data_IF_757219712524
#
_entry.id   IF_757219712524
#
_cell.length_a   1.000
_cell.length_b   1.000
_cell.length_c   1.000
_cell.angle_alpha   90.00
_cell.angle_beta   90.00
_cell.angle_gamma   90.00
#
_symmetry.space_group_name_H-M   'P 1'
#
loop_
_entity.id
_entity.type
_entity.pdbx_description
1 polymer ?
#
# COMPACT_ATOMS: atom_id res chain seq x y z
N UNK A 1 11.58 8.52 -15.75
CA UNK A 1 10.65 7.39 -14.66
C UNK A 1 10.22 6.28 -15.97
N UNK A 2 11.19 5.33 -16.06
CA UNK A 2 10.26 4.41 -16.68
C UNK A 2 8.75 3.97 -16.21
N UNK A 3 7.91 4.05 -16.79
CA UNK A 3 6.30 3.67 -16.22
C UNK A 3 6.51 2.26 -16.15
N UNK A 4 6.13 2.04 -15.05
CA UNK A 4 5.79 0.16 -14.78
C UNK A 4 4.63 -0.47 -15.18
N UNK A 5 4.64 -1.83 -15.92
CA UNK A 5 3.77 -2.18 -16.80
C UNK A 5 2.91 -3.14 -15.41
N UNK A 6 1.88 -3.26 -14.96
CA UNK A 6 1.44 -3.90 -13.76
C UNK A 6 1.66 -5.62 -14.53
N UNK A 7 1.53 -6.17 -15.72
CA UNK A 7 1.75 -7.22 -16.42
C UNK A 7 3.11 -7.86 -15.97
N UNK A 8 4.11 -7.07 -16.02
CA UNK A 8 5.16 -7.98 -15.44
C UNK A 8 5.57 -7.33 -13.83
N UNK A 9 4.44 -6.71 -13.06
CA UNK A 9 4.35 -7.55 -11.42
C UNK A 9 3.92 -8.67 -11.26
N UNK A 10 5.33 -9.33 -10.45
CA UNK A 10 5.18 -10.80 -10.01
C UNK A 10 3.68 -11.66 -9.73
N UNK A 11 2.63 -10.91 -9.07
CA UNK A 11 1.25 -11.02 -8.71
C UNK A 11 0.59 -11.16 -9.96
N UNK A 12 0.93 -10.20 -10.78
CA UNK A 12 0.41 -10.51 -12.17
C UNK A 12 0.52 -11.55 -12.99
N UNK A 13 1.65 -12.24 -12.67
CA UNK A 13 2.07 -13.11 -13.49
C UNK A 13 1.98 -14.45 -13.08
N UNK A 14 1.49 -14.19 -11.54
CA UNK A 14 1.48 -15.46 -10.85
C UNK A 14 -0.28 -16.24 -11.42
N UNK A 15 -0.80 -14.63 -11.88
CA UNK A 15 -2.15 -14.86 -12.51
C UNK A 15 -2.92 -15.46 -13.46
N UNK A 16 -1.63 -15.65 -14.24
CA UNK A 16 -1.62 -15.85 -15.90
C UNK A 16 -2.19 -17.54 -15.46
N UNK A 17 -3.22 -18.05 -16.36
CA UNK A 17 -3.53 -19.27 -16.67
C UNK A 17 -2.43 -19.73 -17.56
N UNK A 18 -2.27 -21.19 -16.85
CA UNK A 18 -1.03 -22.01 -18.15
C UNK A 18 -1.92 -22.16 -19.43
N UNK A 19 -1.15 -22.20 -20.60
CA UNK A 19 -1.51 -21.92 -21.64
C UNK A 19 -2.72 -21.08 -22.58
N UNK A 20 -2.94 -20.39 -21.69
CA UNK A 20 -3.30 -19.04 -22.08
C UNK A 20 -2.84 -18.02 -22.88
N UNK A 21 -3.31 -17.18 -23.94
CA UNK A 21 -2.38 -16.26 -24.74
C UNK A 21 -1.64 -15.46 -24.48
N UNK A 22 -1.87 -15.00 -22.95
CA UNK A 22 -0.73 -14.02 -22.43
C UNK A 22 0.20 -14.94 -21.49
N UNK A 23 0.04 -16.25 -21.14
CA UNK A 23 1.00 -16.86 -20.50
C UNK A 23 1.95 -17.00 -21.38
N UNK A 24 1.86 -17.71 -22.86
CA UNK A 24 2.87 -17.91 -23.40
C UNK A 24 3.60 -17.41 -24.36
N UNK A 25 2.71 -15.88 -24.67
CA UNK A 25 3.36 -14.51 -24.97
C UNK A 25 4.46 -14.22 -23.99
N UNK A 26 3.92 -13.89 -22.71
CA UNK A 26 4.92 -13.25 -21.67
C UNK A 26 6.24 -14.21 -21.45
N UNK A 27 5.62 -15.39 -21.42
CA UNK A 27 6.65 -16.32 -21.11
C UNK A 27 8.05 -16.74 -22.33
N UNK A 28 7.63 -16.52 -23.41
CA UNK A 28 8.00 -16.02 -24.79
C UNK A 28 9.00 -14.91 -25.01
N UNK A 29 8.97 -13.87 -24.46
CA UNK A 29 9.32 -12.94 -24.45
C UNK A 29 10.26 -12.64 -23.12
N UNK A 30 9.69 -13.07 -21.69
CA UNK A 30 10.63 -13.37 -20.46
C UNK A 30 11.06 -14.75 -20.07
N UNK A 31 11.49 -15.53 -21.05
CA UNK A 31 12.35 -16.98 -20.50
C UNK A 31 12.41 -16.92 -19.33
N UNK A 32 13.29 -16.09 -18.96
CA UNK A 32 14.14 -15.98 -17.57
C UNK A 32 13.03 -16.12 -16.28
N UNK A 33 12.11 -15.68 -16.59
CA UNK A 33 10.44 -15.81 -15.30
C UNK A 33 10.21 -16.59 -15.12
N UNK A 34 9.74 -17.99 -16.40
CA UNK A 34 9.08 -18.85 -16.33
C UNK A 34 9.31 -19.78 -14.94
N UNK A 35 10.87 -19.58 -14.91
CA UNK A 35 11.08 -20.83 -14.01
C UNK A 35 10.63 -20.99 -12.57
N UNK A 36 11.28 -19.47 -12.37
CA UNK A 36 11.01 -18.93 -10.99
C UNK A 36 9.03 -19.00 -10.68
N UNK A 37 8.63 -18.30 -11.21
CA UNK A 37 7.03 -18.18 -11.70
C UNK A 37 6.27 -19.73 -11.06
N UNK A 38 6.70 -20.27 -12.48
CA UNK A 38 5.78 -21.95 -12.59
C UNK A 38 6.42 -22.44 -10.47
N UNK A 39 7.78 -22.56 -10.25
CA UNK A 39 7.70 -22.95 -8.78
C UNK A 39 6.85 -22.15 -7.91
N UNK A 40 6.69 -20.97 -8.22
CA UNK A 40 6.42 -20.30 -7.04
C UNK A 40 4.73 -20.43 -7.08
N UNK A 41 4.20 -20.66 -8.56
CA UNK A 41 2.18 -21.42 -8.75
C UNK A 41 2.05 -22.75 -7.88
N UNK A 42 3.61 -23.12 -8.02
CA UNK A 42 3.12 -24.60 -7.04
C UNK A 42 3.20 -24.54 -5.65
N UNK A 43 3.40 -23.31 -4.79
CA UNK A 43 3.80 -23.81 -3.24
C UNK A 43 2.26 -23.21 -2.90
N UNK A 44 2.05 -23.74 -1.80
CA UNK A 44 0.67 -23.67 -0.90
C UNK A 44 0.10 -21.83 -1.25
N UNK A 45 -0.87 -21.49 -1.37
CA UNK A 45 -1.59 -20.49 -1.43
C UNK A 45 -1.14 -19.53 0.28
N UNK A 46 -2.22 -18.16 0.52
CA UNK A 46 -1.91 -18.10 2.00
C UNK A 46 -3.42 -19.05 3.20
N UNK A 47 -2.83 -19.01 3.80
CA UNK A 47 -3.73 -19.90 4.49
C UNK A 47 -3.83 -21.36 4.43
N UNK A 48 -3.30 -21.85 3.52
CA UNK A 48 -3.30 -23.56 3.09
C UNK A 48 -3.06 -24.29 4.07
N UNK A 49 -3.40 -25.35 4.65
CA UNK A 49 -2.44 -26.31 4.71
C UNK A 49 -1.19 -26.96 4.39
N UNK A 50 -0.09 -27.34 5.17
CA UNK A 50 1.32 -27.69 4.57
C UNK A 50 2.06 -26.73 4.73
N UNK A 51 1.49 -25.04 5.01
CA UNK A 51 2.47 -24.20 5.79
C UNK A 51 2.63 -24.18 6.70
N UNK A 52 4.11 -23.40 7.51
CA UNK A 52 4.64 -23.33 8.84
C UNK A 52 3.42 -22.86 9.69
N UNK A 53 2.90 -21.59 9.73
CA UNK A 53 2.13 -21.07 10.54
C UNK A 53 0.67 -21.08 10.12
N UNK A 54 0.07 -22.54 9.22
CA UNK A 54 -1.09 -22.99 8.84
C UNK A 54 -1.73 -23.33 10.55
N UNK A 55 -3.06 -22.98 11.05
CA UNK A 55 -3.36 -22.56 11.91
C UNK A 55 -5.40 -23.39 11.39
N UNK A 56 -6.02 -24.02 11.90
CA UNK A 56 -7.25 -24.52 11.23
C UNK A 56 -8.34 -23.47 11.86
N UNK A 57 -8.18 -22.89 12.70
CA UNK A 57 -9.40 -21.96 13.30
C UNK A 57 -8.55 -20.82 13.05
N UNK A 58 -7.39 -19.98 12.75
CA UNK A 58 -7.43 -18.85 12.20
C UNK A 58 -6.31 -18.45 11.10
N UNK A 59 -6.09 -19.57 9.95
CA UNK A 59 -5.58 -19.35 8.71
C UNK A 59 -7.29 -18.74 7.71
N UNK A 60 -8.84 -19.31 7.97
CA UNK A 60 -9.32 -18.91 7.66
C UNK A 60 -10.09 -17.70 7.68
N UNK A 61 -9.81 -16.69 8.76
CA UNK A 61 -10.25 -15.60 8.82
C UNK A 61 -9.08 -14.52 8.28
N UNK A 62 -8.18 -14.87 7.66
CA UNK A 62 -7.66 -13.62 6.49
C UNK A 62 -7.95 -14.25 5.13
N UNK A 63 -8.50 -15.73 4.91
CA UNK A 63 -8.96 -16.20 3.47
C UNK A 63 -10.70 -15.44 3.52
N UNK A 64 -11.07 -15.79 4.41
CA UNK A 64 -12.61 -14.74 4.30
C UNK A 64 -12.39 -13.27 4.02
N UNK A 65 -11.56 -12.88 4.59
CA UNK A 65 -11.37 -11.88 4.11
C UNK A 65 -10.70 -11.27 2.69
N UNK A 66 -9.92 -12.41 2.30
CA UNK A 66 -9.65 -12.07 0.65
C UNK A 66 -10.45 -12.11 -0.31
N UNK A 67 -11.06 -12.99 0.40
CA UNK A 67 -12.36 -14.04 -0.49
C UNK A 67 -13.72 -12.48 -0.11
N UNK A 68 -13.77 -11.83 0.60
CA UNK A 68 -14.81 -10.60 0.64
C UNK A 68 -14.09 -9.33 -0.04
N UNK A 69 -12.95 -9.06 -0.53
CA UNK A 69 -12.50 -8.08 -0.77
C UNK A 69 -12.67 -8.73 -2.34
N UNK A 70 -12.20 -10.37 -3.02
CA UNK A 70 -12.66 -10.31 -4.46
C UNK A 70 -14.19 -10.10 -4.57
N UNK A 71 -15.11 -10.36 -3.72
CA UNK A 71 -16.22 -9.67 -4.11
C UNK A 71 -16.49 -8.53 -4.21
N UNK A 72 -16.38 -7.73 -3.58
CA UNK A 72 -16.58 -6.35 -3.82
C UNK A 72 -15.55 -5.26 -4.51
N UNK A 73 -14.32 -5.84 -5.14
CA UNK A 73 -13.32 -5.08 -6.16
C UNK A 73 -14.07 -4.91 -7.00
N UNK A 74 -15.31 -5.32 -8.00
CA UNK A 74 -15.51 -4.76 -9.15
C UNK A 74 -16.31 -3.24 -8.91
N UNK A 75 -16.60 -2.87 -7.62
CA UNK A 75 -17.23 -2.26 -7.10
C UNK A 75 -16.48 -0.37 -7.40
N UNK A 76 -14.82 -1.05 -7.37
CA UNK A 76 -14.14 0.23 -7.42
C UNK A 76 -13.87 0.97 -9.39
N UNK A 77 -14.96 -0.09 -10.39
CA UNK A 77 -15.26 0.18 -11.54
C UNK A 77 -16.34 1.42 -11.96
N UNK A 78 -17.06 1.20 -11.12
CA UNK A 78 -18.32 2.38 -10.92
C UNK A 78 -17.83 3.55 -11.64
N UNK A 79 -18.95 4.31 -12.51
CA UNK A 79 -18.69 5.15 -13.21
C UNK A 79 -19.73 6.33 -12.45
N UNK A 80 -19.68 7.55 -12.56
CA UNK A 80 -20.82 8.18 -12.44
C UNK A 80 -22.17 8.50 -13.54
N UNK A 81 -23.47 8.92 -13.41
CA UNK A 81 -24.32 8.97 -13.82
C UNK A 81 -24.77 10.68 -13.38
N UNK A 82 -24.47 11.05 -12.30
CA UNK A 82 -24.68 12.65 -11.99
C UNK A 82 -24.31 13.34 -12.75
N UNK A 83 -24.77 14.47 -12.79
CA UNK A 83 -24.30 15.87 -13.82
C UNK A 83 -22.96 16.42 -12.71
N UNK A 84 -22.18 16.97 -13.37
CA UNK A 84 -21.40 17.55 -12.56
C UNK A 84 -21.96 18.90 -11.46
N UNK A 85 -21.81 18.99 -9.89
CA UNK A 85 -22.00 20.02 -8.79
C UNK A 85 -20.84 20.87 -8.93
N UNK A 86 -21.09 22.48 -9.22
CA UNK A 86 -20.00 23.60 -8.44
C UNK A 86 -19.33 22.96 -6.82
N UNK A 87 -18.45 22.54 -6.61
CA UNK A 87 -18.57 22.87 -5.17
C UNK A 87 -17.01 23.32 -4.94
N UNK A 88 -16.93 23.99 -3.34
CA UNK A 88 -16.08 24.83 -3.18
C UNK A 88 -14.89 24.12 -2.72
N UNK A 89 -13.57 24.28 -3.25
CA UNK A 89 -12.74 23.40 -3.09
C UNK A 89 -11.82 22.93 -2.08
N UNK A 90 -12.04 24.33 -1.91
CA UNK A 90 -11.78 24.39 0.07
C UNK A 90 -12.19 23.76 1.36
N UNK A 91 -13.62 24.19 1.46
CA UNK A 91 -14.57 22.82 2.08
C UNK A 91 -14.53 21.89 1.51
N UNK A 92 -14.59 21.23 0.13
CA UNK A 92 -14.77 20.45 -0.16
C UNK A 92 -13.61 18.80 0.11
N UNK A 93 -12.51 19.90 0.04
CA UNK A 93 -10.97 19.40 0.40
C UNK A 93 -11.48 18.87 2.14
N UNK A 94 -11.28 20.13 2.88
CA UNK A 94 -12.05 19.47 4.18
C UNK A 94 -12.98 18.35 4.77
N UNK A 95 -13.94 18.60 3.98
CA UNK A 95 -14.90 17.61 4.44
C UNK A 95 -14.66 16.47 4.07
N UNK A 96 -13.77 16.03 2.73
CA UNK A 96 -13.30 14.89 2.16
C UNK A 96 -12.19 13.83 3.27
N UNK A 97 -11.35 15.13 3.82
CA UNK A 97 -10.12 14.54 4.82
C UNK A 97 -10.93 14.22 6.25
N UNK A 98 -12.08 14.96 6.38
CA UNK A 98 -12.32 14.62 7.96
C UNK A 98 -13.54 13.51 7.94
N UNK A 99 -13.90 13.19 6.56
CA UNK A 99 -14.61 11.93 6.77
C UNK A 99 -13.85 10.68 6.21
N UNK A 100 -12.70 10.96 5.96
CA UNK A 100 -12.09 9.61 5.79
C UNK A 100 -11.41 9.11 6.90
N UNK A 101 -11.22 10.86 7.64
CA UNK A 101 -10.58 10.39 9.48
C UNK A 101 -11.87 9.73 10.64
N UNK A 102 -12.97 10.05 9.84
CA UNK A 102 -14.28 9.72 10.49
C UNK A 102 -14.71 8.01 10.57
N UNK A 103 -14.48 7.71 9.15
CA UNK A 103 -14.67 6.40 8.74
C UNK A 103 -13.61 5.56 9.08
N UNK A 104 -12.20 5.93 10.02
CA UNK A 104 -11.53 5.44 10.72
C UNK A 104 -9.60 5.20 10.00
N UNK A 105 -9.20 5.83 9.47
CA UNK A 105 -8.58 6.28 8.77
C UNK A 105 -7.78 7.27 9.97
N UNK A 106 -6.16 6.87 10.08
CA UNK A 106 -5.61 7.81 11.04
C UNK A 106 -4.45 8.55 10.09
N UNK A 107 -4.73 8.98 8.96
CA UNK A 107 -3.99 9.43 7.79
C UNK A 107 -4.41 10.08 6.55
N UNK A 108 -4.63 11.16 6.47
CA UNK A 108 -5.08 11.56 5.35
C UNK A 108 -4.00 12.23 4.37
N UNK A 109 -3.97 12.86 3.35
CA UNK A 109 -3.14 13.88 2.41
C UNK A 109 -3.75 13.37 0.74
N UNK A 110 -3.45 14.76 0.52
CA UNK A 110 -4.32 14.51 -1.47
C UNK A 110 -2.69 15.34 -1.94
N UNK A 111 -2.46 14.68 -3.36
CA UNK A 111 -1.39 15.18 -4.47
C UNK A 111 -2.14 15.01 -5.68
N UNK A 112 -1.95 15.86 -6.33
CA UNK A 112 -1.96 15.76 -7.98
C UNK A 112 -1.51 13.98 -8.87
N UNK A 113 -1.90 13.63 -9.56
CA UNK A 113 -2.05 12.38 -10.33
C UNK A 113 -0.79 12.65 -10.99
N UNK A 114 0.39 12.08 -11.17
CA UNK A 114 1.58 11.92 -12.03
C UNK A 114 1.75 10.75 -13.24
N UNK A 115 2.13 10.96 -14.16
CA UNK A 115 2.08 9.58 -14.78
C UNK A 115 3.25 8.64 -14.02
N UNK A 116 3.88 9.30 -13.10
CA UNK A 116 4.63 8.05 -12.86
C UNK A 116 3.87 6.89 -11.27
N UNK A 117 2.66 7.65 -11.31
CA UNK A 117 2.18 7.25 -9.96
C UNK A 117 1.52 6.40 -10.94
N UNK A 118 0.94 5.87 -12.03
CA UNK A 118 0.08 4.93 -12.64
C UNK A 118 0.80 4.07 -13.47
N UNK A 119 0.51 3.01 -13.51
CA UNK A 119 0.52 1.58 -13.99
C UNK A 119 0.38 2.02 -15.40
N UNK A 120 1.39 1.21 -16.41
CA UNK A 120 1.06 1.50 -18.29
C UNK A 120 -0.30 0.99 -18.39
N UNK A 121 -0.37 -0.55 -18.31
CA UNK A 121 -0.68 -1.62 -18.45
C UNK A 121 -1.70 -2.12 -17.13
N UNK A 122 -2.78 -2.56 -17.63
CA UNK A 122 -3.53 -3.34 -16.48
C UNK A 122 -3.02 -5.16 -16.20
N UNK A 123 -2.50 -5.30 -15.49
CA UNK A 123 -2.13 -6.62 -15.17
C UNK A 123 -3.16 -7.28 -14.30
N UNK A 124 -4.34 -6.94 -13.82
CA UNK A 124 -5.54 -7.85 -12.96
C UNK A 124 -6.23 -6.83 -13.04
N UNK A 125 -7.79 -7.45 -12.65
CA UNK A 125 -8.34 -8.46 -12.94
C UNK A 125 -8.58 -8.97 -14.29
N UNK A 126 -8.77 -10.18 -14.46
CA UNK A 126 -8.26 -11.15 -15.86
C UNK A 126 -8.68 -10.94 -17.01
N UNK A 127 -10.28 -10.19 -16.56
CA UNK A 127 -11.54 -9.29 -17.54
C UNK A 127 -10.92 -8.37 -18.32
N UNK A 128 -9.93 -7.72 -17.44
CA UNK A 128 -9.12 -6.33 -17.98
C UNK A 128 -7.66 -6.25 -18.28
N UNK A 129 -7.23 -7.35 -18.56
CA UNK A 129 -5.95 -7.82 -18.73
C UNK A 129 -5.34 -7.61 -19.90
N UNK A 130 -4.62 -6.68 -20.23
CA UNK A 130 -3.67 -6.14 -21.08
C UNK A 130 -4.03 -4.62 -21.63
N UNK A 131 -5.09 -4.12 -20.61
CA UNK A 131 -5.75 -2.85 -21.23
C UNK A 131 -4.91 -1.47 -20.60
N UNK A 132 -4.77 -1.06 -21.44
CA UNK A 132 -4.15 0.66 -21.01
C UNK A 132 -4.75 1.15 -19.89
N UNK A 133 -4.06 1.58 -18.97
CA UNK A 133 -4.61 2.38 -17.85
C UNK A 133 -4.77 3.79 -17.92
N UNK A 134 -6.40 4.17 -17.81
CA UNK A 134 -6.73 4.94 -17.95
C UNK A 134 -6.28 6.21 -16.75
N UNK A 135 -5.56 7.33 -17.86
CA UNK A 135 -4.87 8.97 -17.09
C UNK A 135 -5.41 9.53 -16.66
N UNK A 136 -6.55 10.08 -16.71
CA UNK A 136 -7.82 11.49 -17.03
C UNK A 136 -8.14 11.57 -15.38
N UNK A 137 -7.49 11.18 -14.36
CA UNK A 137 -7.91 11.49 -13.09
C UNK A 137 -6.69 12.51 -12.77
N UNK A 138 -6.62 13.51 -12.03
CA UNK A 138 -6.08 14.41 -11.86
C UNK A 138 -5.52 14.73 -10.31
N UNK A 139 -6.12 13.95 -9.19
CA UNK A 139 -6.20 14.15 -7.83
C UNK A 139 -6.08 12.82 -7.23
N UNK A 140 -4.97 12.70 -6.45
CA UNK A 140 -5.53 11.12 -5.57
C UNK A 140 -5.53 11.58 -3.99
N UNK A 141 -6.85 10.82 -3.45
CA UNK A 141 -6.64 10.78 -2.15
C UNK A 141 -5.88 10.01 -1.15
N UNK A 142 -4.96 10.53 -0.71
CA UNK A 142 -4.01 9.15 0.01
C UNK A 142 -4.59 8.85 1.22
N UNK A 143 -4.65 7.95 2.24
CA UNK A 143 -5.07 7.47 3.61
C UNK A 143 -4.57 6.07 4.01
N UNK A 144 -4.39 6.44 5.43
CA UNK A 144 -3.49 5.26 5.91
C UNK A 144 -4.19 4.58 6.72
N UNK A 145 -4.40 3.18 7.63
CA UNK A 145 -4.72 3.08 8.70
C UNK A 145 -3.23 2.17 9.33
N UNK A 146 -3.51 2.55 10.49
CA UNK A 146 -2.10 1.99 11.27
C UNK A 146 -2.87 0.44 11.24
N UNK A 147 -1.75 -0.63 11.61
CA UNK A 147 -2.33 -1.69 11.59
C UNK A 147 -1.63 -2.41 13.01
N UNK A 148 -2.31 -3.38 14.21
CA UNK A 148 -2.25 -3.83 15.26
C UNK A 148 -0.80 -4.21 15.33
N UNK A 149 -0.36 -3.17 16.96
CA UNK A 149 1.20 -3.28 16.86
C UNK A 149 1.38 -4.64 17.31
N UNK A 150 0.59 -5.44 18.04
CA UNK A 150 1.09 -6.80 18.76
C UNK A 150 0.96 -7.97 17.85
N UNK A 151 -0.50 -7.60 17.12
CA UNK A 151 -0.71 -8.61 15.73
C UNK A 151 1.13 -8.23 15.34
N UNK A 152 1.36 -6.97 14.35
CA UNK A 152 2.50 -7.07 13.76
C UNK A 152 3.68 -7.95 14.09
N UNK A 153 3.80 -7.77 15.55
CA UNK A 153 5.01 -7.93 16.23
C UNK A 153 4.95 -10.11 16.26
N UNK A 154 4.05 -10.17 16.05
CA UNK A 154 3.89 -11.85 15.74
C UNK A 154 4.65 -12.58 14.22
N UNK A 155 4.86 -11.14 13.35
CA UNK A 155 5.37 -12.01 12.69
C UNK A 155 6.78 -12.79 12.13
N UNK A 156 6.45 -13.95 11.50
CA UNK A 156 5.85 -14.13 10.53
C UNK A 156 4.69 -14.70 10.79
N UNK A 157 4.39 -14.79 11.94
CA UNK A 157 2.81 -15.98 12.47
C UNK A 157 1.68 -15.42 11.97
N UNK A 158 0.69 -16.66 11.90
CA UNK A 158 -0.83 -15.88 10.99
C UNK A 158 -1.44 -14.88 11.62
N UNK A 159 -1.58 -14.82 13.45
CA UNK A 159 -1.85 -13.17 13.36
C UNK A 159 -1.39 -11.86 12.60
N UNK A 160 -0.06 -11.70 12.27
CA UNK A 160 0.61 -10.93 11.76
C UNK A 160 -0.53 -10.89 9.90
N UNK A 161 -0.68 -11.44 9.61
CA UNK A 161 -1.29 -12.39 8.38
C UNK A 161 -2.73 -11.41 8.41
N UNK A 162 -3.64 -11.95 9.41
CA UNK A 162 -4.62 -11.78 9.45
C UNK A 162 -5.06 -9.92 9.41
N UNK A 163 -4.04 -9.30 10.60
CA UNK A 163 -3.95 -8.06 10.48
C UNK A 163 -3.94 -7.16 9.06
N UNK A 164 -2.50 -7.70 8.30
CA UNK A 164 -2.61 -7.43 6.65
C UNK A 164 -3.75 -7.41 6.38
N UNK A 165 -4.57 -8.24 6.14
CA UNK A 165 -5.77 -8.38 5.94
C UNK A 165 -7.15 -7.57 5.92
N UNK A 166 -6.96 -7.37 7.74
CA UNK A 166 -8.09 -6.87 8.05
C UNK A 166 -7.77 -5.08 7.43
N UNK A 167 -6.61 -4.88 7.34
CA UNK A 167 -5.73 -3.68 7.20
C UNK A 167 -6.56 -3.41 5.46
N UNK A 168 -6.36 -4.27 4.90
CA UNK A 168 -6.68 -3.88 3.46
C UNK A 168 -8.32 -4.03 3.50
N UNK A 169 -9.39 -4.35 4.01
CA UNK A 169 -10.76 -4.67 4.36
C UNK A 169 -11.13 -3.43 4.62
N UNK A 170 -9.99 -2.76 5.37
CA UNK A 170 -10.23 -1.36 6.12
C UNK A 170 -10.29 -0.12 5.21
N UNK A 171 -8.91 -0.05 4.45
CA UNK A 171 -8.58 0.77 3.19
C UNK A 171 -9.97 0.56 2.17
N UNK A 172 -10.07 -0.65 2.16
CA UNK A 172 -11.41 -0.92 0.71
C UNK A 172 -12.80 -0.34 1.39
N UNK A 173 -12.97 -0.48 2.10
CA UNK A 173 -14.31 0.15 3.02
C UNK A 173 -14.46 1.54 2.99
N UNK A 174 -13.06 2.21 3.14
CA UNK A 174 -12.95 3.64 3.57
C UNK A 174 -12.87 4.62 1.88
N UNK A 175 -12.48 3.77 0.95
CA UNK A 175 -12.28 3.90 -0.29
C UNK A 175 -12.82 4.13 -1.30
N UNK A 176 -13.73 2.86 -0.70
CA UNK A 176 -14.88 2.46 -2.03
C UNK A 176 -16.14 3.97 -1.34
N UNK A 177 -16.26 4.11 -0.08
CA UNK A 177 -17.03 4.98 0.43
C UNK A 177 -17.08 6.23 0.07
N UNK A 178 -16.06 7.13 -0.21
CA UNK A 178 -15.35 8.15 -0.74
C UNK A 178 -15.74 8.17 -1.70
N UNK A 179 -15.49 6.82 -2.64
CA UNK A 179 -15.39 7.04 -3.93
C UNK A 179 -17.17 7.50 -4.39
N UNK A 180 -17.93 6.61 -3.68
CA UNK A 180 -19.16 6.85 -3.63
C UNK A 180 -19.95 8.71 -3.93
N UNK A 181 -19.53 9.00 -2.67
CA UNK A 181 -19.57 10.31 -1.89
C UNK A 181 -19.23 11.39 -3.01
N UNK A 182 -18.21 11.02 -3.91
CA UNK A 182 -17.31 12.10 -4.84
C UNK A 182 -18.03 11.63 -6.41
N UNK A 183 -18.62 10.81 -6.88
CA UNK A 183 -19.40 10.55 -7.49
C UNK A 183 -20.98 10.78 -7.39
N UNK A 184 -21.36 11.21 -6.14
CA UNK A 184 -22.92 11.71 -5.59
C UNK A 184 -22.87 13.42 -5.88
N UNK A 185 -21.49 13.99 -6.53
CA UNK A 185 -21.46 15.08 -6.86
C UNK A 185 -20.92 15.38 -8.45
N UNK A 186 -21.13 14.33 -9.32
CA UNK A 186 -20.77 14.27 -10.49
C UNK A 186 -19.63 14.00 -10.91
N UNK A 187 -18.70 14.19 -10.26
CA UNK A 187 -16.87 14.05 -10.15
C UNK A 187 -16.40 12.24 -10.16
N UNK A 188 -15.64 12.00 -11.23
CA UNK A 188 -15.56 10.21 -11.40
C UNK A 188 -14.30 10.23 -9.96
N UNK A 189 -14.33 9.37 -9.96
CA UNK A 189 -13.88 8.49 -8.18
C UNK A 189 -13.59 7.18 -8.41
N UNK A 190 -12.63 6.51 -7.97
CA UNK A 190 -12.05 5.40 -8.44
C UNK A 190 -11.31 4.99 -7.16
N UNK A 191 -11.63 3.98 -6.50
CA UNK A 191 -10.77 3.27 -4.86
C UNK A 191 -9.90 2.12 -5.91
N UNK A 192 -8.58 2.90 -5.05
CA UNK A 192 -7.75 1.75 -5.10
C UNK A 192 -7.09 0.82 -4.35
N UNK A 193 -7.76 -0.84 -4.20
CA UNK A 193 -7.64 -1.55 -3.48
C UNK A 193 -7.46 -3.07 -4.11
N UNK A 194 -7.25 -3.90 -2.49
CA UNK A 194 -6.76 -5.36 -3.27
C UNK A 194 -7.35 -5.97 -4.19
N UNK A 195 -6.27 -6.37 -5.73
CA UNK A 195 -6.62 -7.18 -6.47
C UNK A 195 -6.65 -6.37 -7.87
N UNK A 196 -6.99 -4.78 -7.48
CA UNK A 196 -7.59 -4.33 -8.39
C UNK A 196 -7.06 -2.27 -8.25
N UNK A 197 -5.71 -2.68 -8.59
CA UNK A 197 -4.51 -1.29 -8.71
C UNK A 197 -4.67 -0.75 -10.13
N UNK A 198 -4.81 1.02 -10.37
CA UNK A 198 -4.41 1.45 -11.41
C UNK A 198 -3.11 2.14 -10.90
N UNK A 199 -2.57 2.36 -9.52
CA UNK A 199 -1.60 3.00 -9.07
C UNK A 199 -0.39 2.25 -8.22
N UNK A 200 0.81 2.87 -8.10
CA UNK A 200 1.53 2.59 -7.10
C UNK A 200 1.37 3.86 -6.03
N UNK A 201 0.29 3.56 -4.69
CA UNK A 201 -0.40 3.89 -4.06
C UNK A 201 1.20 4.59 -2.84
N UNK A 202 1.99 3.83 -2.57
CA UNK A 202 3.00 4.01 -2.42
C UNK A 202 3.78 5.45 -2.59
N UNK A 203 3.79 6.15 -4.10
CA UNK A 203 4.74 6.78 -4.76
C UNK A 203 3.24 8.24 -4.14
N UNK A 204 2.15 8.24 -4.20
CA UNK A 204 1.12 9.48 -3.97
C UNK A 204 1.11 9.41 -3.06
N UNK A 205 1.45 8.03 -1.64
CA UNK A 205 1.42 8.21 -0.23
C UNK A 205 2.53 9.55 0.02
N UNK A 206 3.83 9.30 -0.64
CA UNK A 206 4.71 9.97 -0.36
C UNK A 206 4.81 11.71 -1.02
N UNK A 207 3.73 12.12 -1.98
CA UNK A 207 3.56 13.31 -2.52
C UNK A 207 2.58 13.96 -1.83
N UNK A 208 1.72 13.06 -1.50
CA UNK A 208 0.69 13.69 -0.53
C UNK A 208 1.26 14.04 1.26
N UNK A 209 2.61 13.65 1.23
CA UNK A 209 3.22 13.99 2.50
C UNK A 209 2.65 12.96 3.87
N UNK A 210 1.93 11.78 3.42
CA UNK A 210 2.31 10.56 4.58
C UNK A 210 3.44 10.33 4.97
N UNK A 211 4.85 10.42 4.23
CA UNK A 211 6.16 9.93 4.83
C UNK A 211 6.88 9.41 3.70
N UNK A 212 7.69 8.45 3.65
CA UNK A 212 9.04 8.13 2.70
C UNK A 212 9.31 7.00 2.44
N UNK A 213 9.62 6.75 1.76
CA UNK A 213 10.12 5.20 1.47
C UNK A 213 11.53 4.93 2.05
N UNK A 214 11.32 3.91 3.14
CA UNK A 214 12.20 3.46 3.41
C UNK A 214 13.26 2.17 2.43
N UNK A 215 14.52 1.50 3.01
CA UNK A 215 14.94 0.18 2.67
C UNK A 215 14.09 -0.93 2.27
N UNK A 216 13.16 -0.99 3.13
CA UNK A 216 12.19 -2.22 2.96
C UNK A 216 11.33 -1.76 1.75
N UNK A 217 11.30 -1.19 0.94
CA UNK A 217 10.16 -0.89 -0.40
C UNK A 217 8.57 0.10 0.67
N UNK A 218 8.66 -0.08 1.80
CA UNK A 218 7.31 0.16 2.76
C UNK A 218 7.47 2.14 2.69
N UNK A 219 6.49 2.69 2.74
CA UNK A 219 6.43 3.79 2.87
C UNK A 219 6.57 3.94 4.90
N UNK A 220 7.33 4.30 4.94
CA UNK A 220 7.65 4.60 6.91
C UNK A 220 6.90 6.44 7.02
N UNK A 221 6.27 6.31 7.90
CA UNK A 221 5.70 7.67 8.52
C UNK A 221 6.10 7.88 10.04
N UNK A 222 6.37 9.30 9.91
CA UNK A 222 6.48 9.73 11.28
C UNK A 222 5.76 9.12 12.83
N UNK A 223 4.59 8.53 12.67
CA UNK A 223 3.44 8.39 13.67
C UNK A 223 3.84 6.98 14.39
N UNK A 224 3.67 5.90 12.64
CA UNK A 224 3.57 4.17 13.10
C UNK A 224 4.73 3.49 12.49
N UNK A 225 5.79 4.62 11.77
CA UNK A 225 6.75 3.98 10.84
C UNK A 225 6.27 3.10 9.51
N UNK A 226 6.89 1.89 9.29
CA UNK A 226 5.52 1.04 8.45
C UNK A 226 4.43 0.27 8.73
N UNK A 227 3.91 0.57 10.25
CA UNK A 227 2.74 -0.21 10.58
C UNK A 227 1.89 0.64 10.27
N UNK A 228 1.46 0.81 8.47
CA UNK A 228 0.61 1.39 8.27
C UNK A 228 0.26 0.34 6.69
N UNK A 229 -1.26 0.50 6.31
CA UNK A 229 -1.80 0.21 5.14
C UNK A 229 -2.52 1.49 4.23
N UNK A 230 -2.00 1.62 3.36
CA UNK A 230 -2.32 2.48 2.63
C UNK A 230 -3.62 2.18 1.52
N UNK A 231 -4.07 2.96 1.42
CA UNK A 231 -5.42 3.54 0.56
C UNK A 231 -5.51 4.57 -0.23
N UNK A 232 -6.12 4.20 -1.56
CA UNK A 232 -6.12 5.39 -1.98
C UNK A 232 -7.33 5.79 -3.40
N UNK A 233 -7.58 7.14 -3.12
CA UNK A 233 -8.80 7.27 -4.70
C UNK A 233 -8.30 8.25 -5.13
N UNK A 234 -8.69 7.94 -6.61
CA UNK A 234 -7.98 9.06 -7.37
C UNK A 234 -9.04 9.68 -8.09
N UNK A 235 -9.23 10.48 -8.33
CA UNK A 235 -10.61 11.76 -8.95
C UNK A 235 -10.27 12.72 -10.24
N UNK A 236 -11.04 12.99 -11.03
CA UNK A 236 -11.02 14.44 -11.77
C UNK A 236 -11.32 15.35 -10.98
N UNK A 237 -11.72 15.23 -9.62
CA UNK A 237 -12.38 16.60 -8.64
C UNK A 237 -11.03 17.41 -8.16
N UNK A 238 -11.49 18.33 -8.63
CA UNK A 238 -10.14 20.00 -8.21
C UNK A 238 -9.94 20.02 -6.52
N UNK A 239 -8.85 19.72 -6.17
CA UNK A 239 -8.55 19.64 -4.37
C UNK A 239 -7.51 19.95 -3.87
N UNK A 240 -7.32 20.83 -2.60
CA UNK A 240 -5.83 21.20 -2.35
C UNK A 240 -5.05 20.31 -1.84
N UNK A 241 -4.19 19.97 -2.42
CA UNK A 241 -3.18 19.14 -2.34
C UNK A 241 -2.04 19.50 -1.12
N UNK A 242 -1.08 18.28 -0.39
CA UNK A 242 -0.67 18.60 0.29
C UNK A 242 1.07 18.32 0.01
N UNK A 243 1.85 18.89 0.60
CA UNK A 243 3.31 19.06 0.60
C UNK A 243 3.98 17.98 1.23
N UNK A 244 5.23 17.29 0.34
CA UNK A 244 5.82 16.17 1.08
C UNK A 244 6.57 16.62 2.49
N UNK A 245 6.18 15.65 3.40
CA UNK A 245 7.28 15.50 4.53
C UNK A 245 8.45 15.20 4.43
N UNK A 246 9.55 15.64 4.66
CA UNK A 246 11.10 15.73 4.98
C UNK A 246 10.93 14.49 6.75
N UNK A 247 10.97 13.36 6.62
CA UNK A 247 11.37 13.15 7.85
C UNK A 247 12.29 12.18 7.84
N UNK A 248 13.56 12.52 6.16
CA UNK A 248 15.08 12.04 6.61
C UNK A 248 15.15 10.81 6.78
N UNK A 249 14.10 9.96 6.27
CA UNK A 249 14.08 7.83 6.48
C UNK A 249 15.39 7.78 5.52
N UNK A 250 15.68 8.12 4.34
CA UNK A 250 16.91 8.17 3.52
C UNK A 250 18.13 8.01 4.19
N UNK A 251 18.40 8.78 5.44
CA UNK A 251 19.92 8.98 5.62
C UNK A 251 19.67 8.06 7.43
N UNK A 252 18.43 7.72 7.57
CA UNK A 252 18.41 7.38 9.24
C UNK A 252 18.75 5.37 8.18
N UNK A 253 17.74 4.83 6.76
CA UNK A 253 17.73 3.60 6.45
C UNK A 253 19.48 3.78 6.06
N UNK A 254 20.17 3.90 5.82
CA UNK A 254 21.32 3.86 5.24
C UNK A 254 22.29 3.13 5.95
N UNK A 255 21.72 4.30 7.83
CA UNK A 255 22.86 3.43 8.85
C UNK A 255 22.12 2.15 9.60
N UNK A 256 20.65 2.01 9.33
CA UNK A 256 20.40 0.96 10.26
C UNK A 256 20.15 -0.18 9.78
N UNK A 257 20.01 -0.61 8.74
CA UNK A 257 20.08 -2.01 7.78
C UNK A 257 19.37 -3.24 8.65
N UNK A 258 18.44 -2.81 9.40
CA UNK A 258 18.20 -3.98 10.35
C UNK A 258 16.99 -5.00 9.62
N UNK A 259 15.83 -4.07 8.54
CA UNK A 259 15.12 -4.97 7.87
C UNK A 259 16.16 -5.96 6.65
N UNK A 260 16.79 -5.49 6.54
CA UNK A 260 17.46 -5.98 5.35
C UNK A 260 18.56 -7.65 6.04
N UNK A 261 19.28 -7.22 7.07
CA UNK A 261 19.65 -8.70 8.17
C UNK A 261 18.63 -9.57 8.68
N UNK A 262 17.53 -9.11 9.13
CA UNK A 262 16.26 -9.89 9.53
C UNK A 262 15.62 -10.19 8.16
N UNK A 263 16.10 -9.97 6.99
CA UNK A 263 15.10 -10.34 5.74
C UNK A 263 15.40 -12.42 5.85
N UNK A 264 14.45 -13.02 5.92
CA UNK A 264 14.92 -14.27 5.68
C UNK A 264 15.16 -14.75 4.20
N UNK A 265 14.52 -14.16 3.45
CA UNK A 265 15.10 -14.60 2.36
C UNK A 265 16.28 -13.54 1.06
N UNK A 266 16.60 -12.63 2.12
CA UNK A 266 17.42 -11.75 1.26
C UNK A 266 16.82 -11.31 0.32
N UNK A 267 15.67 -11.10 0.61
CA UNK A 267 14.56 -10.03 -1.24
C UNK A 267 15.13 -8.36 -0.88
N UNK A 268 15.41 -8.00 0.53
CA UNK A 268 15.46 -6.55 0.27
C UNK A 268 17.30 -6.22 0.16
N UNK A 269 17.88 -5.44 -0.98
CA UNK A 269 18.92 -5.48 -1.44
C UNK A 269 19.83 -4.19 -0.55
N UNK A 270 21.03 -4.64 -0.35
CA UNK A 270 21.99 -4.02 0.46
C UNK A 270 22.44 -2.80 -0.32
N UNK A 271 22.39 -2.60 -1.11
CA UNK A 271 22.57 -1.16 -1.94
C UNK A 271 22.25 0.15 -1.36
N UNK A 272 22.54 1.36 -1.16
CA UNK A 272 22.69 2.63 -1.29
C UNK A 272 21.50 3.40 -2.17
N UNK A 273 20.59 4.58 -1.81
CA UNK A 273 19.84 4.87 -2.70
C UNK A 273 20.87 5.49 -3.96
N UNK A 274 20.36 5.17 -5.45
CA UNK A 274 20.71 5.81 -6.88
C UNK A 274 19.77 6.77 -7.29
N UNK A 275 20.28 7.30 -7.97
CA UNK A 275 19.90 8.17 -9.08
C UNK A 275 19.10 7.70 -10.39
N UNK A 276 18.25 7.73 -10.62
CA UNK A 276 17.36 7.10 -10.95
C UNK A 276 16.28 8.28 -11.90
N UNK A 277 16.22 9.02 -13.04
CA UNK A 277 15.90 9.82 -13.32
C UNK A 277 15.80 11.17 -12.88
N UNK A 278 16.44 11.81 -12.44
CA UNK A 278 16.52 12.47 -11.12
C UNK A 278 16.11 12.57 -9.73
N UNK A 279 15.71 11.29 -9.29
CA UNK A 279 15.30 11.17 -8.14
C UNK A 279 16.08 10.02 -7.19
N UNK A 280 16.85 10.33 -6.02
CA UNK A 280 16.49 9.10 -5.21
C UNK A 280 16.23 8.16 -5.20
N UNK A 281 16.19 6.81 -5.55
CA UNK A 281 15.39 5.53 -5.17
C UNK A 281 16.47 4.79 -4.25
N UNK A 282 15.60 3.64 -3.64
CA UNK A 282 16.34 2.89 -3.12
C UNK A 282 16.15 1.42 -4.48
N UNK A 283 17.00 0.56 -4.39
CA UNK A 283 17.38 -0.52 -5.18
C UNK A 283 15.96 -1.33 -4.65
N UNK A 284 15.35 -1.90 -5.82
CA UNK A 284 13.95 -2.80 -6.17
C UNK A 284 14.39 -3.98 -5.01
N UNK A 285 13.28 -4.13 -4.81
CA UNK A 285 12.95 -5.39 -3.65
C UNK A 285 12.95 -6.91 -4.65
N UNK A 286 13.07 -7.40 -4.44
CA UNK A 286 13.32 -9.11 -5.39
C UNK A 286 11.86 -9.61 -4.91
N UNK A 287 10.64 -9.37 -5.10
CA UNK A 287 9.69 -10.14 -4.95
C UNK A 287 9.30 -11.63 -4.66
N UNK A 288 9.79 -11.90 -6.23
CA UNK A 288 9.90 -13.21 -6.14
C UNK A 288 11.02 -14.06 -4.35
N UNK A 289 11.75 -13.77 -4.23
CA UNK A 289 12.53 -13.76 -2.70
C UNK A 289 10.99 -13.87 -1.53
N UNK A 290 11.00 -12.38 -1.29
CA UNK A 290 10.25 -12.09 -0.53
C UNK A 290 8.95 -13.00 -0.81
N UNK A 291 8.17 -13.29 -1.44
CA UNK A 291 7.11 -13.93 -1.92
C UNK A 291 6.82 -15.88 -1.41
N UNK A 292 8.89 -16.38 -1.92
CA UNK A 292 8.79 -17.65 -1.42
C UNK A 292 9.06 -17.76 -0.12
N UNK A 293 8.71 -17.17 1.24
CA UNK A 293 8.75 -17.09 2.34
C UNK A 293 7.25 -16.68 2.30
N UNK A 294 6.49 -16.13 1.89
CA UNK A 294 5.12 -16.25 2.55
C UNK A 294 4.85 -17.33 2.14
N UNK A 295 4.77 -17.82 0.99
CA UNK A 295 4.23 -19.60 0.81
C UNK A 295 4.65 -20.17 1.26
N UNK A 296 6.17 -20.12 2.08
CA UNK A 296 6.47 -21.48 3.34
C UNK A 296 5.89 -21.04 4.74
N UNK A 297 5.74 -19.80 4.60
CA UNK A 297 4.71 -19.55 6.28
C UNK A 297 3.31 -19.59 6.27
N UNK A 298 3.02 -19.40 4.76
CA UNK A 298 1.09 -19.46 5.02
C UNK A 298 0.64 -18.24 5.35
N UNK A 299 1.86 -16.94 5.29
CA UNK A 299 1.28 -15.67 5.66
C UNK A 299 2.12 -14.86 4.93
N UNK A 300 1.60 -13.15 5.04
CA UNK A 300 2.18 -12.14 4.62
C UNK A 300 4.00 -11.71 5.43
N UNK A 301 4.35 -12.45 5.90
CA UNK A 301 5.40 -12.68 6.63
C UNK A 301 6.09 -11.19 7.62
N UNK A 302 5.98 -10.09 7.30
CA UNK A 302 5.64 -8.79 7.91
C UNK A 302 7.03 -8.38 8.67
N UNK A 303 8.30 -9.45 8.78
CA UNK A 303 9.02 -9.00 9.67
C UNK A 303 9.68 -8.12 9.74
N UNK A 304 10.09 -7.21 8.21
CA UNK A 304 10.77 -5.89 7.77
C UNK A 304 10.16 -5.21 8.54
N UNK A 305 8.91 -5.22 8.42
CA UNK A 305 7.47 -4.12 9.18
C UNK A 305 8.12 -4.22 10.94
N UNK A 306 7.69 -5.54 11.37
CA UNK A 306 7.68 -5.60 13.13
C UNK A 306 9.12 -5.21 13.30
N UNK A 307 10.64 -5.24 13.19
CA UNK A 307 11.71 -5.14 12.82
C UNK A 307 12.27 -3.51 13.07
N UNK A 308 11.10 -3.23 12.26
CA UNK A 308 11.84 -1.56 11.69
C UNK A 308 11.83 -0.40 12.68
N UNK A 309 12.99 0.23 13.41
CA UNK A 309 12.78 1.05 15.12
C UNK A 309 12.21 2.06 14.48
N UNK A 310 11.33 2.77 13.11
CA UNK A 310 10.72 3.91 13.42
C UNK A 310 9.36 3.51 13.97
N UNK A 311 8.80 2.18 14.35
CA UNK A 311 7.93 1.71 15.28
C UNK A 311 8.00 2.03 16.62
N UNK A 312 9.02 2.70 17.05
CA UNK A 312 9.24 3.24 18.18
C UNK A 312 9.80 5.05 18.33
N UNK A 313 10.75 5.39 17.34
CA UNK A 313 11.89 5.80 17.27
C UNK A 313 11.40 7.60 17.03
N UNK A 314 10.04 8.20 16.99
CA UNK A 314 9.47 9.00 16.57
C UNK A 314 8.59 10.15 17.39
N UNK A 315 8.00 8.64 18.74
CA UNK A 315 7.46 9.54 19.85
C UNK A 315 8.23 10.17 20.33
N UNK A 316 9.41 9.65 21.17
CA UNK A 316 10.81 9.89 21.91
C UNK A 316 11.27 11.33 21.22
N UNK A 317 11.23 11.27 19.98
CA UNK A 317 12.71 12.97 20.08
C UNK A 317 11.72 14.19 19.70
N UNK A 318 10.55 14.16 19.87
CA UNK A 318 9.54 15.74 19.80
C UNK A 318 9.57 15.90 21.10
N UNK A 319 10.12 15.03 22.58
CA UNK A 319 9.31 15.58 23.72
C UNK A 319 11.04 16.21 24.36
N UNK A 320 11.80 16.33 23.65
CA UNK A 320 13.36 16.62 23.77
C UNK A 320 13.73 18.31 23.20
N UNK A 321 12.85 18.47 22.13
CA UNK A 321 12.73 19.55 21.40
C UNK A 321 12.31 20.86 21.46
N UNK A 322 10.54 20.56 22.02
CA UNK A 322 9.44 21.90 21.81
C UNK A 322 9.46 22.86 22.81
N UNK A 323 9.72 23.62 22.47
CA UNK A 323 9.43 25.21 22.91
C UNK A 323 8.49 25.25 24.06
N UNK A 324 8.48 26.15 25.35
CA UNK A 324 7.51 25.86 25.87
C UNK A 324 6.20 25.85 26.43
N UNK A 325 5.69 26.68 25.20
CA UNK A 325 4.25 27.14 25.04
C UNK A 325 3.47 25.22 24.26
N UNK A 326 4.62 24.69 23.46
CA UNK A 326 4.31 23.47 23.05
C UNK A 326 4.27 22.20 23.74
N UNK A 327 5.37 22.07 24.99
CA UNK A 327 5.10 21.07 26.43
C UNK A 327 3.84 21.36 27.06
N UNK A 328 3.27 22.26 26.93
CA UNK A 328 1.75 22.66 27.52
C UNK A 328 0.72 21.88 26.57
N UNK A 329 0.85 22.21 25.33
CA UNK A 329 -0.37 21.75 24.65
C UNK A 329 -0.15 19.91 24.70
N UNK A 330 0.76 19.58 24.88
CA UNK A 330 1.11 18.18 24.51
C UNK A 330 0.35 17.55 25.83
N UNK A 331 1.00 18.06 26.76
CA UNK A 331 0.66 17.71 28.45
C UNK A 331 -1.08 17.96 28.91
N UNK A 332 -1.52 18.68 27.64
CA UNK A 332 -3.23 18.82 27.48
C UNK A 332 -3.69 17.63 27.18
N UNK A 333 -2.80 16.97 26.18
CA UNK A 333 -3.51 15.70 25.54
C UNK A 333 -3.23 14.65 26.41
N UNK A 334 -2.22 13.86 27.29
CA UNK A 334 -2.12 13.27 27.90
C UNK A 334 -3.36 13.47 29.28
N UNK A 335 -3.86 14.37 29.53
CA UNK A 335 -4.64 14.31 30.92
C UNK A 335 -6.34 14.22 30.58
N UNK A 336 -6.64 13.78 28.84
CA UNK A 336 -8.10 13.97 28.63
C UNK A 336 -8.25 12.81 27.97
N UNK A 337 -7.51 11.82 28.34
CA UNK A 337 -7.78 10.25 27.80
C UNK A 337 -7.33 9.05 29.10
N UNK A 338 -7.32 9.55 30.04
CA UNK A 338 -7.49 8.61 31.54
C UNK A 338 -8.86 8.98 32.17
#
# INVERSE_FOLDING_TARGET
MKHVDERDIMFSRLGYEKGSKIYEEYYSEHPEKKGIDDMLRSRPGYGEPGTVEFDEMKSPIGNAGFEFLSDIKHLAEKKTDAEPREVDKEKMTQEIKKAILYFGADMVGITEVKPEHLYTHRGRPQDVLGQVVDDSATHAIVFAVEMDKDMINTAPGVESGIEGVKSYVSVAMIGLWISYYIRSFGYEARTHMDGNYLAMVQKMAVDAGLGEIGKSGLVLTRKFGPRIRLGAVTTNLQLLTDERDDISVGDVCLKCMRCVEKCPSKAIPEGGRTLVDGKMEWPPIIPEKCYMVWSRMGTDCSICMAECPFNEALLKKTASNLSGKEKQAANNFETKNI
#
